data_IF_186517175272
#
_entry.id   IF_186517175272
#
_cell.length_a   1.000
_cell.length_b   1.000
_cell.length_c   1.000
_cell.angle_alpha   90.00
_cell.angle_beta   90.00
_cell.angle_gamma   90.00
#
_symmetry.space_group_name_H-M   'P 1'
#
loop_
_entity.id
_entity.type
_entity.pdbx_description
1 polymer ?
#
# COMPACT_ATOMS: atom_id res chain seq x y z
N UNK A 1 9.26 12.23 36.27
CA UNK A 1 8.69 12.52 35.21
C UNK A 1 8.83 11.12 33.94
N UNK A 2 8.05 10.42 33.22
CA UNK A 2 8.36 9.74 32.65
C UNK A 2 8.76 10.16 31.35
N UNK A 3 9.83 9.83 30.89
CA UNK A 3 10.25 10.37 29.32
C UNK A 3 9.17 10.03 28.62
N UNK A 4 8.31 11.31 28.01
CA UNK A 4 7.36 10.93 26.83
C UNK A 4 7.89 10.87 25.43
N UNK A 5 9.87 11.09 25.74
CA UNK A 5 10.35 10.95 24.24
C UNK A 5 10.91 9.63 23.52
N UNK A 6 10.21 8.41 23.99
CA UNK A 6 10.88 7.23 23.15
C UNK A 6 9.79 7.18 22.68
N UNK A 7 9.19 6.75 21.20
CA UNK A 7 8.17 6.10 20.63
C UNK A 7 8.03 5.00 21.33
N UNK A 8 6.82 4.37 21.23
CA UNK A 8 6.77 2.54 21.92
C UNK A 8 7.36 2.01 20.60
N UNK A 9 8.18 0.69 20.94
CA UNK A 9 8.79 0.41 19.76
C UNK A 9 8.11 -0.93 19.70
N UNK A 10 6.33 -0.87 20.20
CA UNK A 10 5.73 -1.68 19.37
C UNK A 10 4.69 -0.59 18.31
N UNK A 11 4.47 0.34 18.36
CA UNK A 11 4.43 0.99 17.13
C UNK A 11 5.48 0.65 15.82
N UNK A 12 6.08 0.87 16.25
CA UNK A 12 7.59 1.16 15.08
C UNK A 12 7.04 -0.89 14.44
N UNK A 13 7.22 -1.45 15.06
CA UNK A 13 7.06 -3.24 14.51
C UNK A 13 5.80 -2.83 14.32
N UNK A 14 4.57 -2.57 14.53
CA UNK A 14 3.66 -2.50 13.91
C UNK A 14 3.52 -1.98 12.49
N UNK A 15 4.23 -1.03 12.16
CA UNK A 15 4.31 -0.56 10.77
C UNK A 15 5.40 -1.13 9.88
N UNK A 16 5.94 -1.87 10.47
CA UNK A 16 6.97 -2.40 9.52
C UNK A 16 6.44 -3.87 9.19
N UNK A 17 6.15 -4.64 10.22
CA UNK A 17 5.31 -5.63 10.10
C UNK A 17 4.29 -5.48 8.91
N UNK A 18 2.85 -4.64 9.29
CA UNK A 18 2.02 -4.10 8.25
C UNK A 18 2.70 -3.99 6.32
N UNK A 19 4.09 -3.18 6.70
CA UNK A 19 4.90 -2.89 5.65
C UNK A 19 5.50 -4.20 4.38
N UNK A 20 5.95 -5.22 5.40
CA UNK A 20 6.34 -6.82 4.81
C UNK A 20 5.65 -7.02 4.36
N UNK A 21 4.07 -7.37 4.93
CA UNK A 21 2.98 -7.92 4.14
C UNK A 21 2.43 -7.17 3.14
N UNK A 22 2.14 -5.73 2.96
CA UNK A 22 2.31 -5.49 1.65
C UNK A 22 3.19 -5.89 0.44
N UNK A 23 4.58 -5.82 1.05
CA UNK A 23 5.70 -5.80 0.22
C UNK A 23 5.44 -7.57 -0.49
N UNK A 24 4.86 -8.38 0.55
CA UNK A 24 4.67 -9.99 0.05
C UNK A 24 3.73 -9.99 -1.27
N UNK A 25 2.32 -9.04 -0.82
CA UNK A 25 1.39 -9.04 -1.44
C UNK A 25 1.08 -8.32 -2.73
N UNK A 26 2.04 -7.30 -2.89
CA UNK A 26 2.92 -6.30 -3.88
C UNK A 26 3.69 -7.34 -5.44
N UNK A 27 4.68 -8.30 -4.25
CA UNK A 27 5.28 -9.04 -5.12
C UNK A 27 4.60 -10.38 -5.72
N UNK A 28 3.74 -11.30 -5.12
CA UNK A 28 3.15 -12.24 -5.63
C UNK A 28 2.12 -11.86 -6.58
N UNK A 29 1.61 -10.46 -6.57
CA UNK A 29 1.03 -9.89 -7.49
C UNK A 29 1.79 -9.87 -9.09
N UNK A 30 3.04 -9.00 -8.44
CA UNK A 30 3.83 -8.98 -10.21
C UNK A 30 4.64 -10.25 -10.62
N UNK A 31 4.68 -11.37 -9.81
CA UNK A 31 5.15 -12.73 -10.34
C UNK A 31 4.05 -13.14 -11.21
N UNK A 32 2.73 -12.49 -11.04
CA UNK A 32 1.52 -13.21 -12.51
C UNK A 32 1.46 -12.70 -13.42
N UNK A 33 2.37 -11.26 -13.78
CA UNK A 33 2.55 -10.83 -14.95
C UNK A 33 3.86 -10.76 -15.64
N UNK A 34 4.74 -11.14 -14.72
CA UNK A 34 5.96 -11.71 -15.50
C UNK A 34 6.59 -13.10 -15.32
N UNK A 35 5.27 -14.04 -14.99
CA UNK A 35 5.66 -15.44 -15.40
C UNK A 35 5.57 -15.48 -16.76
N UNK A 36 6.30 -16.19 -17.87
CA UNK A 36 6.20 -16.46 -19.21
C UNK A 36 5.85 -17.67 -19.14
N UNK A 37 5.81 -18.96 -18.13
CA UNK A 37 5.88 -19.95 -18.24
C UNK A 37 4.61 -20.78 -18.53
N UNK A 38 4.06 -20.04 -17.17
CA UNK A 38 2.40 -20.45 -17.53
C UNK A 38 1.41 -20.43 -18.49
N UNK A 39 0.18 -20.58 -18.42
CA UNK A 39 -0.98 -20.22 -19.60
C UNK A 39 -1.57 -19.50 -18.99
N UNK A 40 -1.90 -17.85 -20.11
CA UNK A 40 -2.55 -16.92 -20.02
C UNK A 40 -3.82 -16.95 -18.05
N UNK A 41 -4.35 -17.74 -19.03
CA UNK A 41 -5.38 -18.30 -17.76
C UNK A 41 -5.68 -18.44 -16.61
N UNK A 42 -4.72 -18.94 -16.37
CA UNK A 42 -4.12 -19.17 -15.06
C UNK A 42 -3.25 -18.55 -14.27
N UNK A 43 -2.18 -17.41 -15.36
CA UNK A 43 -1.62 -16.50 -14.47
C UNK A 43 -3.11 -15.24 -14.04
N UNK A 44 -4.00 -14.65 -14.96
CA UNK A 44 -4.94 -13.71 -15.04
C UNK A 44 -5.61 -14.59 -13.78
N UNK A 45 -6.15 -16.14 -13.10
CA UNK A 45 -6.69 -16.27 -11.91
C UNK A 45 -5.85 -15.79 -10.54
N UNK A 46 -4.23 -16.05 -11.21
CA UNK A 46 -3.48 -15.78 -9.64
C UNK A 46 -3.35 -14.19 -9.36
N UNK A 47 -3.65 -13.49 -10.45
CA UNK A 47 -3.50 -12.14 -10.83
C UNK A 47 -4.52 -11.37 -9.90
N UNK A 48 -5.61 -12.04 -10.16
CA UNK A 48 -7.32 -11.51 -9.83
C UNK A 48 -7.26 -11.81 -8.50
N UNK A 49 -6.87 -13.27 -7.75
CA UNK A 49 -6.88 -13.49 -6.47
C UNK A 49 -6.09 -13.04 -5.65
N UNK A 50 -4.32 -12.03 -6.05
CA UNK A 50 -3.55 -11.51 -5.19
C UNK A 50 -3.96 -10.54 -5.18
N UNK A 51 -4.53 -9.29 -6.26
CA UNK A 51 -5.13 -7.98 -6.08
C UNK A 51 -6.48 -8.25 -5.25
N UNK A 52 -7.19 -9.31 -5.36
CA UNK A 52 -8.16 -9.22 -4.52
C UNK A 52 -7.73 -9.36 -2.98
N UNK A 53 -6.88 -9.58 -2.66
CA UNK A 53 -6.22 -9.87 -1.42
C UNK A 53 -5.20 -8.80 -0.88
N UNK A 54 -4.82 -7.92 -1.81
CA UNK A 54 -3.99 -6.15 -1.75
C UNK A 54 -4.94 -5.47 -0.91
N UNK A 55 -6.24 -5.76 -2.56
CA UNK A 55 -7.36 -4.76 -2.28
C UNK A 55 -7.89 -4.70 -0.74
N UNK A 56 -8.07 -5.82 -0.12
CA UNK A 56 -8.92 -6.07 1.01
C UNK A 56 -7.34 -5.98 2.05
N UNK A 57 -6.20 -6.32 2.02
CA UNK A 57 -5.30 -5.64 2.84
C UNK A 57 -5.75 -4.45 3.09
N UNK A 58 -5.35 -3.50 1.40
CA UNK A 58 -5.26 -2.15 2.00
C UNK A 58 -6.24 -1.33 2.40
N UNK A 59 -7.62 -2.40 2.22
CA UNK A 59 -8.94 -1.37 2.94
C UNK A 59 -8.97 -1.39 4.21
N UNK A 60 -8.52 -2.46 4.87
CA UNK A 60 -8.41 -2.93 6.48
C UNK A 60 -7.39 -2.00 7.15
N UNK A 61 -5.92 -1.83 6.08
CA UNK A 61 -4.61 -1.01 6.74
C UNK A 61 -5.21 0.44 6.74
N UNK A 62 -5.97 1.25 5.66
CA UNK A 62 -6.69 2.24 5.87
C UNK A 62 -7.40 2.78 6.77
N UNK A 63 -8.66 1.44 6.42
CA UNK A 63 -9.64 2.34 7.77
C UNK A 63 -8.84 1.58 9.13
N UNK A 64 -7.75 1.47 9.46
CA UNK A 64 -7.05 1.61 10.65
C UNK A 64 -6.32 3.00 10.87
N UNK A 65 -5.56 3.51 9.82
CA UNK A 65 -5.30 4.72 10.13
C UNK A 65 -6.68 6.12 9.71
N UNK A 66 -7.38 5.36 9.40
CA UNK A 66 -8.49 6.54 9.38
C UNK A 66 -8.96 6.13 10.67
N UNK A 67 -9.19 5.51 11.48
CA UNK A 67 -9.72 5.27 13.21
C UNK A 67 -9.11 5.93 14.09
N UNK A 68 -7.43 6.52 13.67
CA UNK A 68 -6.73 6.33 14.51
C UNK A 68 -5.77 5.81 14.63
N UNK A 69 -4.03 6.16 14.60
CA UNK A 69 -2.96 5.14 14.31
C UNK A 69 -2.14 5.91 14.55
N UNK A 70 -1.21 5.54 14.16
CA UNK A 70 0.41 5.80 14.23
C UNK A 70 0.19 7.50 13.57
N UNK A 71 -0.52 7.63 12.44
CA UNK A 71 -0.84 9.05 11.96
C UNK A 71 -0.79 10.44 13.01
N UNK A 72 -2.09 9.74 13.63
CA UNK A 72 -2.99 11.00 14.82
C UNK A 72 -2.03 11.25 15.60
N UNK A 73 -1.41 10.00 16.06
CA UNK A 73 -0.28 10.36 17.23
C UNK A 73 1.34 11.04 16.71
N UNK A 74 1.21 10.61 15.84
CA UNK A 74 2.22 11.68 14.81
C UNK A 74 1.98 13.48 15.04
N UNK A 75 0.44 13.26 14.54
CA UNK A 75 -0.27 14.69 14.59
C UNK A 75 -0.15 15.55 15.88
N UNK A 76 -0.47 14.56 16.92
CA UNK A 76 -0.91 15.44 18.33
C UNK A 76 0.43 15.36 18.78
N UNK A 77 2.04 14.74 18.09
CA UNK A 77 2.98 15.08 19.11
C UNK A 77 3.56 16.33 18.17
N UNK A 78 3.60 16.23 16.92
CA UNK A 78 3.63 17.57 15.80
C UNK A 78 2.32 18.18 15.19
N UNK A 79 1.61 19.14 15.83
CA UNK A 79 0.50 19.46 14.94
C UNK A 79 0.65 20.14 13.90
N UNK A 80 1.79 20.49 13.28
CA UNK A 80 1.76 20.98 11.72
C UNK A 80 1.89 20.12 10.67
N UNK A 81 1.68 18.86 11.57
CA UNK A 81 1.80 17.75 10.42
C UNK A 81 0.35 17.58 9.73
N UNK A 82 -0.61 17.99 10.31
CA UNK A 82 -2.16 17.91 10.19
C UNK A 82 -2.81 17.67 8.83
N UNK A 83 -1.74 19.43 8.33
CA UNK A 83 -2.06 19.13 6.96
C UNK A 83 -1.85 18.28 5.61
N UNK A 84 -0.67 17.49 6.23
CA UNK A 84 0.08 16.11 5.32
C UNK A 84 -0.74 14.83 5.67
N UNK A 85 -1.07 14.71 7.00
CA UNK A 85 -2.06 13.33 6.95
C UNK A 85 -3.37 13.55 6.62
N UNK A 86 -3.94 14.82 6.53
CA UNK A 86 -5.17 14.99 5.40
C UNK A 86 -5.08 14.99 3.94
N UNK A 87 -3.93 15.19 3.49
CA UNK A 87 -3.70 14.60 1.99
C UNK A 87 -3.08 13.22 1.93
N UNK A 88 -2.68 12.50 3.09
CA UNK A 88 -2.24 11.35 2.85
C UNK A 88 -3.73 10.36 2.56
N UNK A 89 -4.72 10.91 3.83
CA UNK A 89 -6.10 10.31 3.68
C UNK A 89 -6.83 10.30 2.34
N UNK A 90 -6.71 11.38 2.04
CA UNK A 90 -7.22 11.70 0.49
C UNK A 90 -7.41 10.60 -0.51
N UNK A 91 -5.93 9.97 -0.21
CA UNK A 91 -5.34 9.19 -1.44
C UNK A 91 -5.98 7.56 -1.00
N UNK A 92 -5.96 7.34 0.12
CA UNK A 92 -7.18 6.37 0.02
C UNK A 92 -8.05 5.49 -1.24
N UNK A 93 -9.00 6.69 -1.14
CA UNK A 93 -10.18 5.76 -1.82
C UNK A 93 -9.47 5.92 -3.28
N UNK A 94 -8.79 7.03 -4.25
CA UNK A 94 -7.96 6.72 -5.04
C UNK A 94 -7.47 5.81 -5.33
N UNK A 95 -6.30 5.14 -4.22
CA UNK A 95 -5.91 3.71 -4.61
C UNK A 95 -6.78 2.57 -4.89
N UNK A 96 -7.44 2.57 -3.96
CA UNK A 96 -8.53 1.54 -3.70
C UNK A 96 -8.92 1.15 -4.93
N UNK A 97 -9.85 2.64 -5.85
CA UNK A 97 -10.34 2.45 -6.62
C UNK A 97 -9.41 1.89 -8.29
N UNK A 98 -8.20 1.98 -8.03
CA UNK A 98 -7.12 2.01 -9.16
C UNK A 98 -7.28 0.00 -8.86
N UNK A 99 -7.35 0.05 -7.96
CA UNK A 99 -7.02 -1.63 -7.44
C UNK A 99 -8.64 -2.27 -8.04
N UNK A 100 -9.89 -1.39 -7.73
CA UNK A 100 -11.25 -2.18 -8.34
C UNK A 100 -11.12 -2.17 -9.85
N UNK A 101 -10.53 -1.81 -10.25
CA UNK A 101 -10.38 -1.34 -11.60
C UNK A 101 -9.94 -2.77 -12.48
N UNK A 102 -8.42 -3.10 -11.83
CA UNK A 102 -7.79 -4.02 -12.22
C UNK A 102 -8.32 -5.52 -11.79
N UNK A 103 -8.96 -5.43 -10.71
CA UNK A 103 -9.76 -6.87 -10.32
C UNK A 103 -11.05 -6.95 -11.34
N UNK A 104 -11.50 -5.82 -11.96
CA UNK A 104 -12.99 -6.06 -12.87
C UNK A 104 -12.40 -6.27 -14.30
N UNK A 105 -11.06 -5.73 -14.74
CA UNK A 105 -10.46 -6.24 -15.66
C UNK A 105 -10.15 -7.49 -15.96
N UNK A 106 -9.37 -7.70 -14.87
CA UNK A 106 -9.09 -9.86 -14.64
C UNK A 106 -10.43 -10.26 -14.52
N UNK A 107 -11.69 -10.26 -14.38
CA UNK A 107 -12.44 -10.58 -14.27
C UNK A 107 -12.94 -11.25 -15.83
N UNK A 108 -12.66 -10.59 -16.60
CA UNK A 108 -13.28 -10.53 -17.82
C UNK A 108 -12.51 -11.65 -18.61
N UNK A 109 -13.74 -13.32 -18.68
CA UNK A 109 -13.45 -14.51 -19.46
C UNK A 109 -12.44 -14.15 -20.98
N UNK A 110 -12.63 -12.95 -21.56
CA UNK A 110 -12.89 -12.68 -22.87
C UNK A 110 -10.85 -12.23 -23.10
N UNK A 111 -10.43 -11.95 -22.08
CA UNK A 111 -9.46 -11.08 -22.14
C UNK A 111 -8.37 -11.62 -23.16
N UNK A 112 -7.72 -10.82 -23.97
CA UNK A 112 -6.43 -10.94 -25.21
C UNK A 112 -4.85 -10.63 -24.60
N UNK A 113 -4.42 -10.70 -25.30
CA UNK A 113 -3.05 -11.12 -24.83
C UNK A 113 -2.59 -9.27 -24.30
N UNK A 114 -3.11 -8.55 -25.62
CA UNK A 114 -3.21 -7.13 -25.53
C UNK A 114 -3.59 -6.52 -24.34
N UNK A 115 -4.93 -6.91 -23.37
CA UNK A 115 -5.76 -6.45 -22.49
C UNK A 115 -4.59 -7.14 -21.05
N UNK A 116 -4.21 -8.20 -21.26
CA UNK A 116 -3.03 -8.39 -20.31
C UNK A 116 -2.14 -7.42 -20.49
N UNK A 117 -1.59 -6.95 -21.26
CA UNK A 117 -0.20 -6.33 -21.47
C UNK A 117 -0.92 -4.65 -20.57
N UNK A 118 -2.14 -4.12 -21.10
CA UNK A 118 -2.34 -3.54 -20.60
C UNK A 118 -3.06 -3.09 -19.09
N UNK A 119 -3.39 -4.24 -19.08
CA UNK A 119 -3.81 -4.35 -17.21
C UNK A 119 -2.13 -4.66 -16.33
N UNK A 120 -1.56 -5.07 -17.07
CA UNK A 120 0.40 -5.22 -16.21
C UNK A 120 1.05 -3.91 -16.08
N UNK A 121 0.53 -2.66 -17.11
CA UNK A 121 0.94 -1.54 -17.21
C UNK A 121 0.20 -0.76 -16.48
N UNK A 122 -1.12 -0.97 -16.12
CA UNK A 122 -2.03 -0.30 -14.87
C UNK A 122 -1.56 -0.37 -13.58
N UNK A 123 -0.96 -1.91 -13.69
CA UNK A 123 -0.76 -2.40 -12.38
C UNK A 123 0.63 -1.82 -11.61
N UNK A 124 1.47 -1.81 -12.89
CA UNK A 124 2.78 -0.97 -12.41
C UNK A 124 2.77 0.79 -12.12
N UNK A 125 1.53 1.08 -12.77
CA UNK A 125 1.92 2.77 -12.46
C UNK A 125 0.76 2.73 -11.31
N UNK A 126 -0.18 1.67 -10.89
CA UNK A 126 -0.29 1.72 -9.14
C UNK A 126 0.01 1.22 -7.89
N UNK A 127 1.53 0.45 -8.55
CA UNK A 127 2.35 0.45 -7.56
C UNK A 127 3.48 1.90 -7.20
N UNK A 128 3.77 2.66 -8.37
CA UNK A 128 4.32 3.74 -8.53
C UNK A 128 3.53 5.02 -7.64
N UNK A 129 2.07 5.10 -7.83
CA UNK A 129 0.84 5.39 -6.54
C UNK A 129 1.18 5.10 -5.54
N UNK A 130 1.24 3.86 -4.68
CA UNK A 130 1.04 3.25 -3.86
C UNK A 130 2.36 3.56 -3.31
N UNK A 131 3.84 3.14 -4.02
CA UNK A 131 5.18 3.75 -2.83
C UNK A 131 5.36 5.05 -2.91
N UNK A 132 4.49 6.28 -3.34
CA UNK A 132 4.68 7.64 -3.24
C UNK A 132 3.84 7.66 -1.91
N UNK A 133 2.43 7.10 -1.71
CA UNK A 133 2.04 7.01 -0.46
C UNK A 133 2.59 6.73 0.45
N UNK A 134 3.24 5.81 0.51
CA UNK A 134 3.98 5.06 1.67
C UNK A 134 5.21 5.90 2.21
N UNK A 135 5.59 6.44 1.12
CA UNK A 135 6.55 7.42 1.45
C UNK A 135 6.11 8.88 2.09
N UNK A 136 5.28 8.88 1.53
CA UNK A 136 4.46 10.24 2.36
C UNK A 136 4.11 9.83 3.68
N UNK A 137 3.65 8.53 4.09
CA UNK A 137 3.03 8.44 5.33
C UNK A 137 4.66 8.31 6.11
N UNK A 138 5.35 7.55 6.03
CA UNK A 138 6.94 7.48 6.29
C UNK A 138 7.32 8.51 7.03
N UNK A 139 7.32 10.09 5.99
CA UNK A 139 7.71 10.74 6.33
C UNK A 139 6.54 11.52 7.26
N UNK A 140 5.62 11.19 7.53
CA UNK A 140 4.75 12.14 8.87
C UNK A 140 5.21 11.45 9.98
N UNK A 141 5.51 9.98 10.08
CA UNK A 141 5.68 8.90 11.04
C UNK A 141 7.50 9.86 11.47
N UNK A 142 8.13 9.58 10.95
CA UNK A 142 9.80 10.47 10.92
C UNK A 142 9.83 11.56 11.58
N UNK A 143 9.10 12.14 11.06
CA UNK A 143 8.86 13.71 11.64
C UNK A 143 7.90 13.56 13.00
N UNK A 144 7.25 12.93 12.97
CA UNK A 144 6.00 13.11 14.11
C UNK A 144 7.20 12.38 15.61
N UNK A 145 7.58 11.41 15.28
CA UNK A 145 8.13 10.58 16.43
C UNK A 145 9.96 10.84 16.61
N UNK A 146 10.51 11.73 15.65
CA UNK A 146 11.46 12.32 15.67
C UNK A 146 13.00 10.99 15.27
N UNK A 147 12.36 10.16 14.49
CA UNK A 147 12.85 8.68 14.43
C UNK A 147 13.31 8.69 12.47
N UNK A 148 14.58 7.97 12.05
CA UNK A 148 14.95 7.36 11.23
C UNK A 148 14.48 6.10 11.39
N UNK A 149 13.74 5.90 9.88
CA UNK A 149 12.97 4.63 9.79
C UNK A 149 14.32 3.26 9.21
N UNK A 150 14.85 4.31 8.44
CA UNK A 150 16.16 3.20 7.47
C UNK A 150 15.16 2.85 6.47
N UNK A 151 14.20 3.63 5.88
CA UNK A 151 12.85 2.75 4.98
C UNK A 151 13.37 3.62 3.90
N UNK A 152 14.37 4.70 3.31
CA UNK A 152 14.30 4.97 1.85
C UNK A 152 14.93 4.47 1.35
N UNK A 153 14.41 3.82 0.07
CA UNK A 153 14.45 3.88 -1.12
C UNK A 153 15.32 2.71 -1.70
N UNK A 154 15.49 1.07 -1.48
CA UNK A 154 16.56 0.41 -2.55
C UNK A 154 15.41 0.12 -3.67
#
# INVERSE_FOLDING_TARGET
MPSLDRPDPVIIGHVLAEHRELFQLISQAKQAFTDTGRPLGKRRQYAHERLTELRRHLRDHFAQEEQGGFLEEAVTRVPRLGRRMESILRQHPPLLAELDSLTAALANFRLDPADWHEIGQQFETFISHLQAHERSENAVVQEGYNEDLGLADD
#
